data_IF_492700596242
#
_entry.id   IF_492700596242
#
_cell.length_a   1.000
_cell.length_b   1.000
_cell.length_c   1.000
_cell.angle_alpha   90.00
_cell.angle_beta   90.00
_cell.angle_gamma   90.00
#
_symmetry.space_group_name_H-M   'P 1'
#
loop_
_entity.id
_entity.type
_entity.pdbx_description
1 polymer ?
#
# COMPACT_ATOMS: atom_id res chain seq x y z
N UNK A 1 39.24 -46.68 25.81
CA UNK A 1 39.01 -46.93 24.04
C UNK A 1 37.65 -46.51 24.05
N UNK A 2 37.48 -45.28 23.34
CA UNK A 2 35.78 -44.77 23.00
C UNK A 2 36.16 -43.41 22.22
N UNK A 3 36.52 -43.62 21.09
CA UNK A 3 36.28 -42.85 20.40
C UNK A 3 35.09 -42.36 19.52
N UNK A 4 34.64 -40.87 20.35
CA UNK A 4 33.06 -40.61 19.29
C UNK A 4 33.05 -40.20 18.60
N UNK A 5 32.75 -40.76 17.27
CA UNK A 5 32.62 -40.96 16.14
C UNK A 5 31.59 -39.37 16.10
N UNK A 6 32.33 -38.39 15.05
CA UNK A 6 31.22 -37.43 14.37
C UNK A 6 29.78 -37.73 13.42
N UNK A 7 28.90 -37.38 14.22
CA UNK A 7 27.99 -37.63 13.40
C UNK A 7 28.10 -36.62 11.53
N UNK A 8 28.89 -37.23 10.74
CA UNK A 8 28.62 -36.65 9.41
C UNK A 8 27.55 -36.68 8.76
N UNK A 9 26.63 -35.36 8.83
CA UNK A 9 25.69 -35.46 8.01
C UNK A 9 25.73 -35.58 6.19
N UNK A 10 25.69 -36.36 5.28
CA UNK A 10 26.33 -37.17 4.31
C UNK A 10 25.88 -35.69 3.18
N UNK A 11 26.96 -34.97 2.66
CA UNK A 11 26.79 -34.25 1.82
C UNK A 11 25.74 -33.91 0.67
N UNK A 12 25.24 -35.49 0.36
CA UNK A 12 24.08 -35.40 -0.96
C UNK A 12 22.62 -35.10 -0.07
N UNK A 13 23.02 -35.19 1.51
CA UNK A 13 21.11 -35.08 1.96
C UNK A 13 20.88 -33.82 1.99
N UNK A 14 22.29 -32.55 2.18
CA UNK A 14 22.14 -31.49 2.58
C UNK A 14 22.06 -30.60 1.06
N UNK A 15 22.57 -31.47 0.04
CA UNK A 15 22.63 -31.02 -1.28
C UNK A 15 21.05 -31.28 -1.61
N UNK A 16 20.32 -32.14 -1.61
CA UNK A 16 19.27 -33.18 -1.85
C UNK A 16 17.72 -31.69 -1.16
N UNK A 17 18.14 -31.69 0.27
CA UNK A 17 17.24 -30.36 0.44
C UNK A 17 17.78 -29.10 0.28
N UNK A 18 18.47 -28.74 -0.11
CA UNK A 18 18.60 -27.27 -1.04
C UNK A 18 18.39 -27.16 -2.52
N UNK A 19 18.30 -28.33 -2.97
CA UNK A 19 17.69 -28.40 -4.45
C UNK A 19 16.13 -28.54 -4.59
N UNK A 20 15.63 -29.09 -3.12
CA UNK A 20 14.19 -28.98 -2.85
C UNK A 20 13.65 -27.37 -2.63
N UNK A 21 14.48 -26.76 -1.98
CA UNK A 21 13.96 -25.42 -1.83
C UNK A 21 13.70 -24.52 -2.66
N UNK A 22 14.76 -24.83 -3.91
CA UNK A 22 15.46 -23.85 -5.09
C UNK A 22 14.46 -24.09 -5.87
N UNK A 23 13.33 -24.95 -6.17
CA UNK A 23 12.51 -25.88 -6.89
C UNK A 23 11.24 -24.98 -6.95
N UNK A 24 10.77 -24.94 -5.24
CA UNK A 24 9.26 -24.15 -4.80
C UNK A 24 9.20 -22.73 -4.93
N UNK A 25 10.68 -21.91 -5.39
CA UNK A 25 10.05 -20.29 -5.67
C UNK A 25 10.41 -20.06 -6.97
N UNK A 26 9.84 -21.13 -8.13
CA UNK A 26 9.60 -21.05 -9.93
C UNK A 26 8.21 -20.11 -10.37
N UNK A 27 7.27 -20.56 -8.98
CA UNK A 27 5.88 -20.51 -9.16
C UNK A 27 5.43 -19.02 -8.90
N UNK A 28 5.88 -17.86 -8.40
CA UNK A 28 5.49 -16.62 -7.97
C UNK A 28 5.83 -15.66 -9.39
N UNK A 29 4.78 -15.89 -10.09
CA UNK A 29 4.17 -15.23 -11.30
C UNK A 29 5.17 -13.23 -11.05
N UNK A 30 5.37 -12.69 -11.26
CA UNK A 30 5.28 -11.05 -11.32
C UNK A 30 4.02 -10.45 -10.80
N UNK A 31 2.88 -11.24 -11.54
CA UNK A 31 1.71 -10.67 -11.40
C UNK A 31 1.42 -10.90 -10.02
N UNK A 32 1.50 -12.32 -9.24
CA UNK A 32 1.02 -12.45 -8.16
C UNK A 32 1.70 -11.70 -7.06
N UNK A 33 3.65 -11.73 -7.17
CA UNK A 33 4.04 -10.95 -6.83
C UNK A 33 3.88 -9.54 -6.37
N UNK A 34 3.63 -8.86 -7.89
CA UNK A 34 2.38 -7.80 -7.26
C UNK A 34 1.59 -6.96 -6.87
N UNK A 35 0.46 -8.23 -6.85
CA UNK A 35 -0.69 -8.46 -5.99
C UNK A 35 -0.31 -8.84 -4.75
N UNK A 36 0.79 -9.31 -4.16
CA UNK A 36 0.76 -9.41 -2.91
C UNK A 36 1.65 -8.17 -1.97
N UNK A 37 2.55 -7.37 -3.07
CA UNK A 37 2.75 -6.34 -2.92
C UNK A 37 1.82 -4.80 -2.71
N UNK A 38 0.57 -5.30 -3.83
CA UNK A 38 -0.72 -4.36 -3.43
C UNK A 38 -1.82 -4.55 -2.84
N UNK A 39 -1.43 -5.83 -1.97
CA UNK A 39 -2.38 -6.46 -1.48
C UNK A 39 -2.11 -5.88 0.09
N UNK A 40 -0.71 -5.29 0.65
CA UNK A 40 -0.79 -4.87 2.04
C UNK A 40 -0.46 -3.33 1.38
N UNK A 41 -1.09 -2.58 0.48
CA UNK A 41 -0.96 -1.51 0.51
C UNK A 41 -1.88 -0.54 1.05
N UNK A 42 -1.73 -0.94 2.69
CA UNK A 42 -2.05 0.88 2.80
C UNK A 42 -0.97 1.68 2.80
N UNK A 43 -1.12 2.49 1.66
CA UNK A 43 0.04 2.94 0.86
C UNK A 43 0.39 4.47 2.08
N UNK A 44 1.20 4.02 2.96
CA UNK A 44 2.14 4.93 3.79
C UNK A 44 2.93 5.82 2.94
N UNK A 45 3.23 6.50 2.88
CA UNK A 45 4.42 7.96 2.67
C UNK A 45 3.79 9.42 3.23
N UNK A 46 4.86 9.84 3.90
CA UNK A 46 4.78 11.19 4.63
C UNK A 46 4.65 12.40 3.56
N UNK A 47 4.12 11.86 2.62
CA UNK A 47 4.30 13.40 1.19
C UNK A 47 3.08 13.15 0.38
N UNK A 48 1.80 12.43 0.88
CA UNK A 48 0.81 11.62 -0.16
C UNK A 48 -0.07 12.97 -0.55
N UNK A 49 -0.30 12.74 -2.20
CA UNK A 49 -1.43 14.08 -2.18
C UNK A 49 -2.75 12.85 -3.21
N UNK A 50 -3.92 13.60 -2.80
CA UNK A 50 -5.11 13.23 -3.33
C UNK A 50 -5.55 14.18 -3.91
N UNK A 51 -5.79 14.10 -4.82
CA UNK A 51 -6.33 14.83 -6.02
C UNK A 51 -7.43 14.53 -6.38
N UNK A 52 -9.16 15.34 -6.21
CA UNK A 52 -10.62 14.71 -6.61
C UNK A 52 -10.82 15.34 -7.53
N UNK A 53 -11.02 14.94 -8.69
CA UNK A 53 -11.69 15.21 -9.89
C UNK A 53 -12.49 15.54 -10.39
N UNK A 54 -13.19 16.41 -10.94
CA UNK A 54 -14.82 16.26 -11.36
C UNK A 54 -14.91 16.55 -12.97
N UNK A 55 -15.79 16.15 -13.89
CA UNK A 55 -15.88 16.65 -15.66
C UNK A 55 -14.52 17.40 -15.84
N UNK A 56 -13.26 16.63 -15.55
CA UNK A 56 -11.61 17.10 -16.09
C UNK A 56 -10.96 18.38 -15.30
N UNK A 57 -11.85 18.89 -13.74
CA UNK A 57 -11.17 19.52 -13.36
C UNK A 57 -11.06 18.93 -12.00
N UNK A 58 -10.03 19.48 -11.46
CA UNK A 58 -9.42 19.18 -10.19
C UNK A 58 -10.22 20.08 -8.98
N UNK A 59 -11.07 19.48 -8.40
CA UNK A 59 -12.02 20.23 -7.07
C UNK A 59 -11.15 20.70 -6.10
N UNK A 60 -10.48 19.08 -5.43
CA UNK A 60 -9.83 19.55 -3.91
C UNK A 60 -8.60 18.53 -4.33
N UNK A 61 -7.52 19.39 -3.58
CA UNK A 61 -6.32 18.77 -3.37
C UNK A 61 -6.34 18.80 -1.78
N UNK A 62 -5.15 17.71 -1.17
CA UNK A 62 -5.31 17.46 -0.06
C UNK A 62 -3.68 16.42 -0.11
N UNK A 63 -2.92 17.58 0.32
CA UNK A 63 -1.54 17.24 0.41
C UNK A 63 -1.22 16.72 1.97
N UNK A 64 0.67 16.01 2.11
CA UNK A 64 0.96 15.56 3.51
C UNK A 64 -0.11 14.71 3.70
N UNK A 65 -0.71 13.73 3.29
CA UNK A 65 -1.54 12.60 3.58
C UNK A 65 -0.49 11.71 3.92
N UNK A 66 -0.01 11.19 5.36
CA UNK A 66 0.73 9.92 5.47
C UNK A 66 0.09 8.82 5.11
N UNK A 67 -1.32 8.65 5.22
CA UNK A 67 -2.13 6.98 4.97
C UNK A 67 -3.28 7.10 4.18
N UNK A 68 -3.60 6.48 3.21
CA UNK A 68 -5.08 5.98 3.43
C UNK A 68 -5.37 4.58 4.15
N UNK A 69 -6.19 4.96 4.27
CA UNK A 69 -6.60 3.64 5.35
C UNK A 69 -8.68 3.28 3.80
N UNK A 70 -8.53 1.90 3.98
CA UNK A 70 -9.79 1.30 3.68
C UNK A 70 -10.78 1.49 4.68
N UNK A 71 -11.78 1.83 4.35
CA UNK A 71 -13.21 1.09 4.94
C UNK A 71 -14.29 0.58 4.73
N UNK A 72 -15.08 -0.22 5.17
CA UNK A 72 -16.28 -0.97 4.75
C UNK A 72 -17.35 -0.14 5.68
N UNK A 73 -18.14 0.35 5.26
CA UNK A 73 -19.00 0.55 6.29
C UNK A 73 -20.42 -0.92 6.54
N UNK A 74 -20.30 -1.17 7.94
CA UNK A 74 -20.76 -2.17 8.11
C UNK A 74 -22.33 -2.44 8.70
N UNK A 75 -23.37 -1.50 8.05
CA UNK A 75 -24.48 -1.06 8.04
C UNK A 75 -25.44 -1.13 6.81
N UNK A 76 -26.40 -2.01 6.08
CA UNK A 76 -27.41 -2.12 5.13
C UNK A 76 -26.70 -3.25 4.21
N UNK A 77 -28.15 -3.10 3.35
CA UNK A 77 -27.85 -4.46 2.62
C UNK A 77 -26.79 -4.00 1.50
N UNK A 78 -25.47 -3.25 1.49
CA UNK A 78 -24.40 -3.37 0.55
C UNK A 78 -23.06 -2.24 1.39
N UNK A 79 -22.01 -3.25 1.72
CA UNK A 79 -21.32 -2.92 2.05
C UNK A 79 -20.21 -2.15 1.05
N UNK A 80 -20.46 -0.74 1.33
CA UNK A 80 -19.41 0.23 0.12
C UNK A 80 -17.92 -0.06 1.04
N UNK A 81 -17.40 0.23 0.38
CA UNK A 81 -15.65 0.39 0.23
C UNK A 81 -15.64 2.06 0.46
N UNK A 82 -14.79 2.25 1.14
CA UNK A 82 -14.38 4.03 1.11
C UNK A 82 -12.74 4.18 1.36
N UNK A 83 -12.31 5.09 1.23
CA UNK A 83 -10.99 5.42 1.41
C UNK A 83 -11.27 6.64 2.33
N UNK A 84 -10.19 6.51 3.66
CA UNK A 84 -10.34 7.68 4.19
C UNK A 84 -8.85 8.31 4.49
N UNK A 85 -8.55 8.89 4.95
CA UNK A 85 -7.33 10.06 5.30
C UNK A 85 -7.36 11.79 6.17
N UNK A 86 -6.06 11.63 6.70
CA UNK A 86 -5.86 13.06 6.81
C UNK A 86 -4.66 13.54 5.99
N UNK A 87 -5.51 15.10 5.77
CA UNK A 87 -4.33 15.80 4.77
C UNK A 87 -4.85 17.20 5.00
N UNK A 88 -3.89 18.13 4.52
CA UNK A 88 -4.02 19.37 4.34
C UNK A 88 -4.48 19.81 3.16
N UNK A 89 -5.85 20.66 3.93
CA UNK A 89 -6.56 20.87 2.31
C UNK A 89 -6.10 22.58 1.80
N UNK A 90 -5.28 21.72 0.46
CA UNK A 90 -4.43 22.58 -0.64
C UNK A 90 -5.16 23.45 -1.20
N UNK A 91 -5.95 24.72 -1.34
CA UNK A 91 -6.71 25.75 -1.30
C UNK A 91 -6.43 26.58 -2.66
N UNK A 92 -5.23 26.60 -2.97
CA UNK A 92 -4.64 27.38 -4.48
C UNK A 92 -4.03 26.39 -4.85
N UNK A 93 -3.70 24.81 -4.83
CA UNK A 93 -3.28 23.94 -5.49
C UNK A 93 -2.01 24.18 -5.82
N UNK A 94 -1.49 24.56 -5.09
CA UNK A 94 0.24 24.97 -5.27
C UNK A 94 1.14 24.00 -4.41
N UNK A 95 0.64 22.91 -3.92
CA UNK A 95 1.46 21.93 -2.92
C UNK A 95 2.59 22.03 -2.10
N UNK A 96 1.74 23.37 -1.42
CA UNK A 96 2.69 23.68 0.17
C UNK A 96 1.13 23.91 0.72
N UNK A 97 1.67 23.53 2.28
CA UNK A 97 0.51 23.92 3.32
C UNK A 97 0.61 25.59 4.06
N UNK A 98 -0.15 26.18 3.09
CA UNK A 98 -0.02 27.75 3.17
C UNK A 98 -0.47 27.88 4.96
N UNK A 99 -0.36 29.08 5.18
CA UNK A 99 -0.46 29.86 6.72
C UNK A 99 -1.86 29.94 6.85
N UNK A 100 -2.41 28.72 7.71
CA UNK A 100 -4.13 29.52 7.89
C UNK A 100 -4.81 27.96 6.91
N UNK A 101 -4.44 27.34 6.26
CA UNK A 101 -4.74 25.65 5.92
C UNK A 101 -4.61 24.77 6.73
N UNK A 102 -5.41 23.77 6.59
CA UNK A 102 -5.99 22.89 7.95
C UNK A 102 -5.76 21.88 7.90
N UNK A 103 -5.28 20.72 9.04
CA UNK A 103 -5.49 19.21 8.49
C UNK A 103 -6.99 18.66 8.56
N UNK A 104 -7.31 17.96 7.69
CA UNK A 104 -8.77 17.61 7.89
C UNK A 104 -8.93 16.64 7.39
N UNK A 105 -9.64 15.57 8.08
CA UNK A 105 -10.31 14.18 7.91
C UNK A 105 -10.80 14.32 6.53
N UNK A 106 -10.92 13.33 5.70
CA UNK A 106 -11.91 13.06 4.47
C UNK A 106 -12.12 11.86 4.42
N UNK A 107 -13.22 11.47 3.20
CA UNK A 107 -13.80 10.21 2.99
C UNK A 107 -13.95 10.52 1.13
N UNK A 108 -13.34 9.27 0.69
CA UNK A 108 -13.70 9.13 -0.84
C UNK A 108 -14.22 7.86 -1.01
N UNK A 109 -15.65 8.07 -2.08
CA UNK A 109 -16.16 6.73 -2.38
C UNK A 109 -15.69 5.79 -2.91
N UNK A 110 -14.97 4.68 -3.00
CA UNK A 110 -14.36 4.25 -4.60
C UNK A 110 -15.68 3.53 -5.36
N UNK A 111 -16.44 3.89 -5.51
CA UNK A 111 -17.98 4.19 -7.03
C UNK A 111 -18.24 5.35 -7.17
N UNK A 112 -17.79 6.73 -6.77
CA UNK A 112 -19.02 7.66 -6.96
C UNK A 112 -17.73 8.90 -6.66
N UNK A 113 -16.55 8.77 -6.13
CA UNK A 113 -15.48 9.64 -6.68
C UNK A 113 -14.07 9.32 -8.14
N UNK A 114 -13.95 9.78 -8.81
CA UNK A 114 -12.88 10.11 -9.37
C UNK A 114 -11.61 10.77 -8.78
N UNK A 115 -10.40 10.43 -8.08
CA UNK A 115 -9.67 10.56 -7.62
C UNK A 115 -8.36 10.23 -7.93
N UNK A 116 -6.72 10.83 -7.85
CA UNK A 116 -5.88 10.18 -7.84
C UNK A 116 -5.06 10.41 -6.16
N UNK A 117 -4.43 9.27 -5.83
CA UNK A 117 -3.67 9.60 -5.18
C UNK A 117 -1.90 9.41 -5.42
N UNK A 118 -1.30 9.80 -5.28
CA UNK A 118 0.28 9.69 -5.57
C UNK A 118 1.25 10.77 -4.63
N UNK A 119 2.73 10.14 -4.76
CA UNK A 119 3.26 10.78 -3.87
C UNK A 119 3.67 12.50 -4.76
N UNK A 120 3.95 13.59 -3.25
CA UNK A 120 4.05 14.78 -3.60
C UNK A 120 5.82 15.15 -5.18
N UNK A 121 4.97 15.24 -6.46
CA UNK A 121 6.52 15.35 -6.94
C UNK A 121 7.40 16.61 -7.15
N UNK A 122 6.93 17.46 -6.00
CA UNK A 122 7.81 18.85 -5.66
C UNK A 122 8.61 19.25 -4.63
#
# INVERSE_FOLDING_TARGET
MQIRSRSQSSPLLIAAALACVSVSFSGCTKESQNKISRSVQNWTGTNGVLDVINSGKLMYRFINIDKLTTGSATGGEESRAYRYGYGVLDTNQNYIADPGEKKLYFEISDYSTSYIFYENPL
#
